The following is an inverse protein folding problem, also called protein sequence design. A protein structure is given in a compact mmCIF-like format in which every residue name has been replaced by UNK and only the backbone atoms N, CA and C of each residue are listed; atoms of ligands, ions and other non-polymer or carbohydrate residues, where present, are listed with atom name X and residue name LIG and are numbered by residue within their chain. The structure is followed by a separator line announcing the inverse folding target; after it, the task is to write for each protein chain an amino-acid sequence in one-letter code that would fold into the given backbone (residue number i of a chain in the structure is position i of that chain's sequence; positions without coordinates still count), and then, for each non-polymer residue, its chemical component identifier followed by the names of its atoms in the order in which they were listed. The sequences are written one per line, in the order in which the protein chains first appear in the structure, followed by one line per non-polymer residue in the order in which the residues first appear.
data_IF_032755203088
#
_entry.id   IF_032755203088
#
_cell.length_a   1.000
_cell.length_b   1.000
_cell.length_c   1.000
_cell.angle_alpha   90.00
_cell.angle_beta   90.00
_cell.angle_gamma   90.00
#
_symmetry.space_group_name_H-M   'P 1'
#
loop_
_entity.id
_entity.type
_entity.pdbx_description
1 polymer ?
#
# COMPACT_ATOMS: atom_id res chain seq x y z
N UNK A 1 -5.74 32.07 10.50
CA UNK A 1 -5.68 32.78 8.35
C UNK A 1 -6.22 33.34 8.37
N UNK A 2 -5.96 34.60 7.98
CA UNK A 2 -6.60 35.73 7.49
C UNK A 2 -7.32 35.46 5.56
N UNK A 3 -8.43 35.93 5.36
CA UNK A 3 -8.92 35.83 3.98
C UNK A 3 -7.77 36.89 2.96
N UNK A 4 -7.38 37.73 3.81
CA UNK A 4 -6.12 38.53 2.62
C UNK A 4 -4.88 37.46 2.37
N UNK A 5 -4.65 36.87 3.26
CA UNK A 5 -3.50 36.03 3.25
C UNK A 5 -3.65 35.06 2.32
N UNK A 6 -4.56 34.36 2.73
CA UNK A 6 -5.30 33.22 1.92
C UNK A 6 -5.21 33.56 -0.14
N UNK A 7 -5.68 34.57 0.04
CA UNK A 7 -5.71 35.70 -1.21
C UNK A 7 -4.57 35.94 -1.84
N UNK A 8 -3.67 36.43 -1.30
CA UNK A 8 -1.99 36.63 -1.66
C UNK A 8 -1.74 35.07 -2.25
N UNK A 9 -1.67 34.61 -0.97
CA UNK A 9 -1.03 32.88 -1.53
C UNK A 9 -1.23 32.41 -2.43
N UNK A 10 -2.99 32.65 -3.16
CA UNK A 10 -3.53 32.12 -4.29
C UNK A 10 -3.15 33.03 -5.76
N UNK A 11 -2.61 34.09 -5.56
CA UNK A 11 -1.83 35.24 -6.61
C UNK A 11 -3.48 35.65 -7.19
N UNK A 12 -4.65 36.00 -5.93
CA UNK A 12 -5.72 36.34 -6.29
C UNK A 12 -5.78 38.12 -5.99
N UNK A 13 -4.49 38.57 -5.86
CA UNK A 13 -4.49 39.99 -5.69
C UNK A 13 -4.73 40.74 -4.12
N UNK A 14 -4.64 41.63 -4.00
CA UNK A 14 -4.66 42.06 -2.26
C UNK A 14 -6.97 42.62 -2.42
N UNK A 15 -7.00 42.40 -1.26
CA UNK A 15 -8.35 42.91 -0.57
C UNK A 15 -8.68 43.97 -0.54
N UNK A 16 -9.24 44.78 -1.67
CA UNK A 16 -9.63 46.07 -1.82
C UNK A 16 -10.55 46.93 -1.04
N UNK A 17 -11.31 45.99 0.16
CA UNK A 17 -12.32 46.55 1.37
C UNK A 17 -13.37 46.97 0.49
N UNK A 18 -13.72 46.39 -1.40
CA UNK A 18 -14.73 47.07 -1.45
C UNK A 18 -15.63 46.15 -1.70
N UNK A 19 -17.27 46.22 -1.44
CA UNK A 19 -17.84 45.06 -1.26
C UNK A 19 -18.02 43.44 -1.85
N UNK A 20 -18.27 44.64 -3.50
CA UNK A 20 -18.78 42.85 -4.40
C UNK A 20 -17.57 42.59 -5.09
N UNK A 21 -16.47 43.28 -5.08
CA UNK A 21 -15.20 42.64 -5.91
C UNK A 21 -14.50 41.87 -4.52
N UNK A 22 -14.62 42.07 -3.47
CA UNK A 22 -13.73 41.02 -2.42
C UNK A 22 -14.80 39.86 -2.22
N UNK A 23 -16.62 40.21 -2.49
CA UNK A 23 -17.15 38.88 -2.23
C UNK A 23 -17.08 37.83 -2.87
N UNK A 24 -16.38 38.62 -4.90
CA UNK A 24 -16.19 37.39 -5.33
C UNK A 24 -14.79 36.98 -5.32
N UNK A 25 -13.76 37.78 -4.92
CA UNK A 25 -12.72 37.26 -4.53
C UNK A 25 -12.35 36.36 -3.28
N UNK A 26 -13.04 36.48 -2.44
CA UNK A 26 -13.72 35.59 -1.39
C UNK A 26 -14.09 34.15 -1.68
N UNK A 27 -15.10 34.18 -2.99
CA UNK A 27 -15.75 33.54 -3.15
C UNK A 27 -14.75 31.92 -4.20
N UNK A 28 -13.75 32.51 -5.11
CA UNK A 28 -12.40 32.07 -5.91
C UNK A 28 -11.74 31.62 -4.43
N UNK A 29 -11.06 32.30 -3.93
CA UNK A 29 -10.67 31.90 -2.49
C UNK A 29 -10.78 30.60 -1.39
N UNK A 30 -12.39 30.92 -1.30
CA UNK A 30 -13.25 29.60 -0.77
C UNK A 30 -13.04 28.25 -1.58
N UNK A 31 -13.04 28.66 -2.92
CA UNK A 31 -12.98 27.58 -3.87
C UNK A 31 -11.48 26.99 -4.23
N UNK A 32 -10.57 27.90 -3.94
CA UNK A 32 -9.59 27.42 -4.13
C UNK A 32 -8.70 26.52 -2.69
N UNK A 33 -9.23 26.82 -1.22
CA UNK A 33 -9.08 26.10 -0.31
C UNK A 33 -9.60 25.00 -0.64
N UNK A 34 -11.31 24.72 -1.25
CA UNK A 34 -11.82 23.81 -1.07
C UNK A 34 -11.24 23.04 -2.36
N UNK A 35 -10.83 22.90 -3.33
CA UNK A 35 -9.91 22.63 -4.18
C UNK A 35 -8.45 21.69 -3.27
N UNK A 36 -7.60 22.66 -2.98
CA UNK A 36 -7.04 22.41 -1.78
C UNK A 36 -7.29 20.72 -1.18
N UNK A 37 -8.16 21.77 -0.10
CA UNK A 37 -8.52 20.41 0.22
C UNK A 37 -9.04 19.09 0.05
N UNK A 38 -9.77 19.36 -0.83
CA UNK A 38 -10.30 18.08 -1.71
C UNK A 38 -8.86 17.17 -2.52
N UNK A 39 -7.83 18.15 -3.03
CA UNK A 39 -7.10 17.25 -3.84
C UNK A 39 -6.00 16.87 -2.58
N UNK A 40 -5.56 17.38 -1.36
CA UNK A 40 -5.07 16.43 0.04
C UNK A 40 -6.15 15.89 0.76
N UNK A 41 -6.93 15.48 0.32
CA UNK A 41 -8.09 14.69 0.89
C UNK A 41 -7.94 13.80 -0.23
N UNK A 42 -7.93 13.92 -1.12
CA UNK A 42 -7.73 12.99 -2.54
C UNK A 42 -7.02 12.11 -3.04
N UNK A 43 -5.42 12.69 -2.87
CA UNK A 43 -3.87 12.25 -2.96
C UNK A 43 -3.04 12.58 -1.83
N UNK A 44 -3.65 11.60 -0.79
CA UNK A 44 -2.78 11.73 0.41
C UNK A 44 -0.74 11.12 0.42
N UNK A 45 -1.32 10.46 -0.23
CA UNK A 45 0.75 9.75 -0.86
C UNK A 45 0.90 10.67 -1.59
N UNK A 46 0.82 12.00 -2.19
CA UNK A 46 1.10 12.96 -2.99
C UNK A 46 2.42 13.77 -1.86
N UNK A 47 0.94 14.15 -1.21
CA UNK A 47 1.45 15.02 -0.02
C UNK A 47 2.00 14.17 1.15
N UNK A 48 2.15 12.97 1.19
CA UNK A 48 3.33 12.45 2.37
C UNK A 48 4.50 12.58 1.96
N UNK A 49 5.37 12.69 0.82
CA UNK A 49 6.20 12.76 0.08
C UNK A 49 6.69 13.82 1.17
N UNK A 50 6.38 15.03 1.20
CA UNK A 50 5.77 16.47 1.94
C UNK A 50 6.45 16.23 3.79
N UNK A 51 7.43 15.71 4.20
CA UNK A 51 8.02 15.68 5.34
C UNK A 51 7.33 15.13 6.84
N UNK A 52 6.34 14.69 6.46
CA UNK A 52 4.99 13.83 7.45
C UNK A 52 5.88 12.29 7.80
N UNK A 53 6.99 11.86 8.72
CA UNK A 53 7.13 10.94 8.83
C UNK A 53 6.39 9.99 9.37
N UNK A 54 5.49 9.29 8.31
CA UNK A 54 4.77 8.17 8.81
C UNK A 54 5.96 6.91 9.07
N UNK A 55 6.69 6.93 9.95
CA UNK A 55 7.04 5.59 10.69
C UNK A 55 6.61 4.01 10.31
N UNK A 56 7.19 3.55 9.68
CA UNK A 56 6.53 2.03 10.18
C UNK A 56 7.06 1.44 11.69
N UNK A 57 5.25 1.19 11.85
CA UNK A 57 5.31 0.31 12.95
C UNK A 57 5.40 -0.97 12.86
N UNK A 58 6.06 -1.80 14.36
CA UNK A 58 6.10 -3.27 14.23
C UNK A 58 4.54 -3.67 15.20
N UNK A 59 4.41 -4.95 14.42
CA UNK A 59 3.04 -4.87 15.14
C UNK A 59 3.01 -4.87 16.28
N UNK A 60 3.73 -5.20 17.10
CA UNK A 60 3.92 -5.01 18.96
C UNK A 60 4.10 -3.48 19.35
N UNK A 61 4.57 -3.05 18.80
CA UNK A 61 4.27 -1.08 18.73
C UNK A 61 3.25 -0.52 18.23
N UNK A 62 1.91 -1.65 17.96
CA UNK A 62 0.78 -0.96 17.46
C UNK A 62 -0.48 -1.31 18.71
N UNK A 63 -0.83 0.21 19.29
CA UNK A 63 -1.85 0.33 20.22
C UNK A 63 -3.12 0.02 19.49
N UNK A 64 -3.91 -1.22 19.54
CA UNK A 64 -5.28 -1.47 19.08
C UNK A 64 -6.53 -0.10 19.17
N UNK A 65 -6.26 0.37 20.86
CA UNK A 65 -6.77 1.31 20.81
C UNK A 65 -6.69 3.13 20.15
N UNK A 66 -4.79 3.01 19.54
CA UNK A 66 -4.63 3.85 18.64
C UNK A 66 -5.22 4.16 17.28
N UNK A 67 -5.89 2.45 16.77
CA UNK A 67 -6.29 2.06 15.26
C UNK A 67 -7.45 3.29 15.36
N UNK A 68 -7.70 4.03 14.19
CA UNK A 68 -8.78 4.52 13.81
C UNK A 68 -9.09 4.20 12.46
N UNK A 69 -10.49 4.54 11.61
CA UNK A 69 -10.73 4.33 10.55
C UNK A 69 -12.31 5.71 10.08
N UNK A 70 -11.50 6.14 8.85
CA UNK A 70 -12.36 7.56 8.57
C UNK A 70 -12.68 7.20 7.03
N UNK A 71 -13.68 8.00 6.61
CA UNK A 71 -14.03 7.84 5.35
C UNK A 71 -13.62 9.00 4.99
N UNK A 72 -12.76 8.71 3.47
CA UNK A 72 -12.14 9.71 2.83
C UNK A 72 -12.70 9.64 0.75
N UNK A 73 -12.78 10.81 0.92
CA UNK A 73 -13.20 11.18 -0.76
C UNK A 73 -11.83 10.45 -1.80
N UNK A 74 -12.32 10.53 -2.62
CA UNK A 74 -11.42 9.23 -3.56
C UNK A 74 -11.24 10.11 -5.09
N UNK A 75 -10.71 10.11 -5.80
CA UNK A 75 -10.63 11.25 -7.32
C UNK A 75 -11.01 10.65 -7.86
N UNK A 76 -11.76 9.52 -8.01
CA UNK A 76 -12.38 8.68 -9.01
C UNK A 76 -13.41 7.79 -8.76
N UNK A 77 -13.99 7.72 -7.25
CA UNK A 77 -15.38 6.84 -7.18
C UNK A 77 -15.65 7.37 -5.86
N UNK A 78 -16.55 6.64 -4.90
CA UNK A 78 -17.39 6.82 -3.86
C UNK A 78 -16.03 6.73 -2.83
N UNK A 79 -16.89 7.14 -1.77
CA UNK A 79 -15.36 7.08 -0.37
C UNK A 79 -14.53 6.21 -0.24
N UNK A 80 -13.26 5.80 0.20
CA UNK A 80 -12.83 5.31 0.25
C UNK A 80 -12.68 4.91 2.16
N UNK A 81 -12.06 3.75 2.63
CA UNK A 81 -11.49 3.98 4.33
C UNK A 81 -10.28 4.02 4.35
N UNK A 82 -10.31 5.23 5.41
CA UNK A 82 -8.67 5.41 5.40
C UNK A 82 -8.21 4.53 6.90
N UNK A 83 -6.79 4.13 7.06
CA UNK A 83 -7.01 3.41 8.30
C UNK A 83 -5.86 4.15 8.55
N UNK A 84 -5.72 4.42 9.87
CA UNK A 84 -4.68 5.50 10.79
C UNK A 84 -4.56 4.82 11.93
N UNK A 85 -3.50 5.27 12.43
CA UNK A 85 -2.59 4.82 14.07
C UNK A 85 -2.49 6.22 14.71
N UNK A 86 -2.49 7.04 15.77
CA UNK A 86 -2.54 8.42 16.48
C UNK A 86 -2.67 9.61 15.30
N UNK A 87 -3.63 9.22 14.33
CA UNK A 87 -3.99 10.18 13.26
C UNK A 87 -3.11 9.96 12.18
N UNK A 88 -1.89 8.87 11.74
CA UNK A 88 -1.45 9.38 10.72
C UNK A 88 -1.77 7.80 9.79
N UNK A 89 -1.49 7.41 8.64
CA UNK A 89 -1.65 6.48 8.11
C UNK A 89 -0.90 5.43 7.96
N UNK A 90 -1.95 4.21 8.88
CA UNK A 90 -0.82 3.33 9.53
C UNK A 90 0.07 2.44 8.31
N UNK A 91 1.55 2.49 8.29
CA UNK A 91 1.88 1.57 7.79
C UNK A 91 2.89 0.96 8.57
N UNK A 92 3.31 -0.56 8.45
CA UNK A 92 3.38 -2.07 9.36
C UNK A 92 4.88 -2.69 8.35
N UNK A 93 5.64 -2.10 9.32
CA UNK A 93 6.87 -3.36 9.37
C UNK A 93 6.92 -4.63 9.65
N UNK A 94 6.55 -6.01 9.48
CA UNK A 94 6.76 -7.23 9.82
C UNK A 94 8.10 -7.91 8.96
N UNK A 95 8.78 -8.32 10.42
CA UNK A 95 10.25 -9.01 9.95
C UNK A 95 9.69 -10.28 9.88
N UNK A 96 10.81 -11.38 9.62
CA UNK A 96 10.80 -12.88 9.19
C UNK A 96 9.59 -13.09 8.93
N UNK A 97 8.68 -13.00 7.86
CA UNK A 97 7.41 -13.69 7.07
C UNK A 97 7.38 -14.61 6.87
N UNK A 98 6.87 -15.68 7.39
CA UNK A 98 7.35 -16.84 6.12
C UNK A 98 6.79 -16.75 4.52
N UNK A 99 7.14 -16.86 3.29
CA UNK A 99 6.53 -17.45 2.13
C UNK A 99 5.79 -19.03 2.19
N UNK A 100 4.35 -18.74 2.21
CA UNK A 100 3.11 -20.19 2.29
C UNK A 100 3.42 -20.12 0.96
N UNK A 101 3.14 -19.18 -0.27
CA UNK A 101 2.93 -19.30 -1.63
C UNK A 101 3.68 -18.33 -2.06
N UNK A 102 4.35 -18.60 -3.27
CA UNK A 102 4.98 -17.61 -3.85
C UNK A 102 4.58 -16.52 -5.04
N UNK A 103 4.87 -16.14 -6.04
CA UNK A 103 4.26 -15.03 -6.92
C UNK A 103 3.04 -15.59 -7.51
N UNK A 104 1.86 -15.21 -7.32
CA UNK A 104 0.83 -15.39 -8.17
C UNK A 104 0.13 -14.47 -9.37
N UNK A 105 0.08 -14.48 -10.43
CA UNK A 105 -0.44 -13.52 -11.39
C UNK A 105 -1.99 -13.70 -11.71
N UNK A 106 -2.49 -14.89 -10.95
CA UNK A 106 -4.21 -15.35 -11.41
C UNK A 106 -5.07 -14.35 -11.32
N UNK A 107 -4.53 -12.72 -10.67
CA UNK A 107 -5.54 -11.75 -10.78
C UNK A 107 -4.96 -10.81 -11.93
N UNK A 108 -5.87 -10.65 -12.47
CA UNK A 108 -5.74 -9.37 -13.53
C UNK A 108 -6.22 -7.99 -13.18
N UNK A 109 -5.71 -6.77 -13.42
CA UNK A 109 -6.56 -5.57 -13.30
C UNK A 109 -7.49 -5.19 -14.79
N UNK A 110 -8.07 -3.98 -14.18
CA UNK A 110 -9.09 -3.57 -15.30
C UNK A 110 -8.72 -3.54 -16.61
N UNK A 111 -6.64 -3.57 -16.62
CA UNK A 111 -6.30 -3.85 -18.22
C UNK A 111 -5.72 -4.81 -18.61
N UNK A 112 -6.42 -6.27 -17.76
CA UNK A 112 -5.65 -7.27 -18.12
C UNK A 112 -4.13 -7.48 -17.57
N UNK A 113 -3.80 -6.41 -16.99
CA UNK A 113 -2.25 -6.64 -16.21
C UNK A 113 -2.11 -7.74 -14.67
N UNK A 114 -1.32 -8.35 -14.88
CA UNK A 114 -1.09 -9.26 -13.88
C UNK A 114 -0.97 -8.43 -12.42
N UNK A 115 -1.96 -8.83 -11.34
CA UNK A 115 -1.68 -8.01 -10.17
C UNK A 115 -1.04 -8.76 -9.22
N UNK A 116 0.46 -9.03 -9.28
CA UNK A 116 1.19 -9.55 -8.57
C UNK A 116 1.11 -9.99 -7.17
N UNK A 117 0.96 -10.85 -6.46
CA UNK A 117 0.68 -10.84 -5.17
C UNK A 117 1.21 -12.49 -4.26
N UNK A 118 2.03 -12.30 -2.92
CA UNK A 118 2.34 -13.50 -2.52
C UNK A 118 1.43 -13.48 -0.71
N UNK A 119 1.87 -15.05 -1.08
CA UNK A 119 0.81 -15.00 0.55
C UNK A 119 1.50 -15.38 1.38
N UNK A 120 2.06 -14.96 2.62
CA UNK A 120 2.52 -14.90 3.84
C UNK A 120 1.90 -15.25 4.96
N UNK A 121 2.79 -16.28 5.56
CA UNK A 121 2.21 -16.87 7.27
C UNK A 121 2.10 -15.33 8.02
N UNK A 122 0.47 -15.41 8.67
CA UNK A 122 0.39 -14.33 9.38
C UNK A 122 1.05 -14.20 11.08
N UNK A 123 2.22 -13.57 11.78
CA UNK A 123 2.05 -14.33 13.14
C UNK A 123 1.03 -13.55 13.77
N UNK A 124 0.63 -14.02 15.27
CA UNK A 124 -0.16 -13.51 16.18
C UNK A 124 -0.50 -12.38 16.03
N UNK A 125 0.73 -11.65 16.56
CA UNK A 125 0.38 -10.00 16.61
C UNK A 125 -0.35 -9.08 15.59
N UNK A 126 0.85 -9.74 14.13
CA UNK A 126 -0.14 -9.21 12.78
C UNK A 126 -2.12 -9.60 12.80
N UNK A 127 -2.21 -10.51 13.27
CA UNK A 127 -3.37 -11.52 13.13
C UNK A 127 -4.20 -10.24 13.79
N UNK A 128 -3.82 -10.09 15.30
CA UNK A 128 -4.72 -9.48 15.95
C UNK A 128 -4.83 -7.97 15.73
N UNK A 129 -3.94 -7.51 14.77
CA UNK A 129 -4.07 -5.69 14.31
C UNK A 129 -4.97 -5.96 13.32
N UNK A 130 -4.75 -6.68 12.14
CA UNK A 130 -5.98 -6.79 11.14
C UNK A 130 -6.89 -7.25 11.50
N UNK A 131 -7.33 -7.83 12.55
CA UNK A 131 -9.07 -8.17 13.09
C UNK A 131 -9.33 -7.05 13.95
N UNK A 132 -8.87 -6.55 14.09
CA UNK A 132 -9.31 -4.87 14.78
C UNK A 132 -9.25 -4.09 13.73
N UNK A 133 -8.36 -3.55 12.94
CA UNK A 133 -8.53 -3.51 11.88
C UNK A 133 -10.24 -3.33 10.77
N UNK A 134 -9.91 -4.75 10.61
CA UNK A 134 -10.99 -5.48 9.71
C UNK A 134 -12.64 -5.69 10.43
N UNK A 135 -12.50 -5.30 11.51
CA UNK A 135 -14.18 -4.92 12.59
C UNK A 135 -14.48 -3.63 12.46
N UNK A 136 -13.05 -2.80 12.66
CA UNK A 136 -13.85 -1.24 12.87
C UNK A 136 -14.00 -0.79 11.13
N UNK A 137 -13.45 -1.36 9.99
CA UNK A 137 -13.48 -1.00 8.95
C UNK A 137 -14.84 -1.68 7.91
N UNK A 138 -15.56 -3.07 8.61
CA UNK A 138 -16.33 -3.21 8.36
C UNK A 138 -17.40 -2.95 8.95
N UNK A 139 -17.65 -2.88 10.35
CA UNK A 139 -18.30 -1.53 10.74
C UNK A 139 -18.71 -0.02 10.04
N UNK A 140 -17.97 0.53 9.92
CA UNK A 140 -18.22 1.75 9.33
C UNK A 140 -18.48 1.50 7.93
N UNK A 141 -17.98 0.54 6.83
CA UNK A 141 -18.83 0.15 5.86
C UNK A 141 -20.03 -0.02 5.88
N UNK A 142 -20.69 -1.22 6.99
CA UNK A 142 -21.79 -0.88 7.04
C UNK A 142 -22.96 0.38 7.36
N UNK A 143 -22.47 1.16 8.11
CA UNK A 143 -23.19 2.32 8.67
C UNK A 143 -22.92 3.38 8.18
N UNK A 144 -21.95 3.66 6.68
CA UNK A 144 -22.36 4.28 5.49
C UNK A 144 -23.11 3.85 4.48
N UNK A 145 -24.16 2.95 4.63
CA UNK A 145 -24.65 2.23 3.64
C UNK A 145 -23.78 1.33 2.83
N UNK A 146 -23.54 1.00 2.63
CA UNK A 146 -22.40 0.11 2.09
C UNK A 146 -23.22 -1.10 1.63
N UNK A 147 -23.41 -1.15 0.46
CA UNK A 147 -24.83 -2.95 -0.02
C UNK A 147 -23.72 -3.77 -0.33
N UNK A 148 -22.17 -3.90 -0.48
CA UNK A 148 -21.97 -5.13 -0.86
C UNK A 148 -22.27 -6.37 -0.03
N UNK A 149 -22.76 -7.73 -0.92
CA UNK A 149 -22.55 -8.35 0.05
C UNK A 149 -22.04 -9.36 0.64
N UNK A 150 -20.21 -9.09 0.34
CA UNK A 150 -19.52 -9.51 1.26
C UNK A 150 -18.37 -9.36 1.35
N UNK A 151 -18.24 -8.70 2.56
CA UNK A 151 -16.87 -8.59 3.42
C UNK A 151 -15.94 -9.65 3.59
N UNK A 152 -14.67 -9.33 2.79
CA UNK A 152 -13.45 -10.28 2.79
C UNK A 152 -12.39 -10.03 4.22
N UNK A 153 -12.27 -11.28 4.66
CA UNK A 153 -11.09 -10.69 5.82
C UNK A 153 -10.00 -10.81 5.59
N UNK A 154 -9.40 -9.87 5.75
CA UNK A 154 -7.35 -9.65 5.58
C UNK A 154 -6.86 -11.10 5.69
N UNK A 155 -7.02 -11.87 6.95
CA UNK A 155 -6.47 -12.89 7.01
C UNK A 155 -7.33 -14.17 6.84
N UNK A 156 -6.78 -14.87 5.81
CA UNK A 156 -7.20 -16.07 5.89
C UNK A 156 -7.15 -17.06 6.86
N UNK A 157 -7.96 -17.71 7.10
CA UNK A 157 -7.96 -19.39 8.53
C UNK A 157 -8.35 -20.26 7.75
N UNK A 158 -8.24 -20.63 6.23
CA UNK A 158 -9.22 -21.83 5.85
C UNK A 158 -7.74 -23.16 6.07
N UNK A 159 -6.39 -22.69 5.87
CA UNK A 159 -5.77 -22.99 6.27
C UNK A 159 -4.73 -22.80 7.09
N UNK A 160 -4.77 -22.48 8.22
CA UNK A 160 -4.00 -21.63 8.92
C UNK A 160 -4.13 -20.17 8.65
N UNK A 161 -3.25 -19.24 9.67
CA UNK A 161 -3.66 -18.09 9.37
C UNK A 161 -2.66 -17.51 8.19
N UNK A 162 -3.15 -16.55 7.65
CA UNK A 162 -2.24 -16.17 6.37
C UNK A 162 -2.59 -14.61 5.64
N UNK A 163 -2.37 -14.19 5.91
CA UNK A 163 -2.37 -12.64 4.59
C UNK A 163 -1.45 -12.74 2.88
N UNK A 164 -2.69 -12.14 1.98
CA UNK A 164 -1.82 -11.62 0.55
C UNK A 164 -1.29 -10.27 1.08
N UNK A 165 -0.07 -9.75 0.81
CA UNK A 165 0.42 -8.99 0.20
C UNK A 165 0.37 -8.67 -1.34
N UNK A 166 0.18 -7.54 -1.94
CA UNK A 166 0.29 -7.10 -3.03
C UNK A 166 1.07 -6.46 -3.47
N UNK A 167 2.29 -6.83 -4.52
CA UNK A 167 3.21 -6.35 -5.13
C UNK A 167 2.72 -5.22 -6.22
N UNK A 168 2.52 -3.90 -6.00
CA UNK A 168 1.88 -2.47 -6.85
C UNK A 168 2.65 -2.75 -8.39
N UNK A 169 2.37 -2.96 -9.18
CA UNK A 169 2.81 -2.26 -10.69
C UNK A 169 2.55 -0.93 -11.12
N UNK A 170 3.20 0.12 -11.95
CA UNK A 170 2.69 1.32 -12.48
C UNK A 170 2.98 0.98 -13.89
N UNK A 171 2.24 1.55 -14.52
CA UNK A 171 2.71 1.79 -16.33
C UNK A 171 3.10 2.92 -16.52
N UNK A 172 4.26 3.09 -16.79
CA UNK A 172 4.86 4.59 -17.19
C UNK A 172 4.77 4.19 -19.39
N UNK A 173 3.49 4.32 -19.86
CA UNK A 173 3.90 4.19 -21.24
C UNK A 173 3.78 2.44 -21.44
N UNK A 174 4.90 2.24 -22.37
CA UNK A 174 4.98 1.00 -22.56
C UNK A 174 6.07 -0.35 -21.17
N UNK A 175 6.63 0.69 -20.47
CA UNK A 175 7.11 0.27 -19.11
C UNK A 175 6.25 -0.03 -17.90
N UNK A 176 6.56 -0.90 -17.94
CA UNK A 176 6.15 -1.49 -16.11
C UNK A 176 6.59 -1.38 -15.57
N UNK A 177 6.78 -0.14 -14.07
CA UNK A 177 7.69 -0.16 -12.71
C UNK A 177 7.33 -0.46 -11.69
N UNK A 178 8.31 -1.21 -11.21
CA UNK A 178 7.73 -1.66 -9.70
C UNK A 178 7.65 -0.81 -9.21
N UNK A 179 7.12 -0.62 -8.89
CA UNK A 179 6.69 0.66 -6.96
C UNK A 179 6.87 0.00 -5.60
N UNK A 180 7.14 -0.76 -5.31
CA UNK A 180 8.08 -1.50 -4.02
C UNK A 180 10.05 -1.75 -4.30
N UNK A 181 10.22 -1.31 -3.56
CA UNK A 181 11.63 -1.60 -3.44
C UNK A 181 12.07 -3.29 -2.42
N UNK A 182 12.77 -3.89 -3.22
CA UNK A 182 13.06 -5.24 -3.65
C UNK A 182 14.67 -5.65 -2.83
N UNK A 183 14.75 -6.05 -1.86
CA UNK A 183 16.36 -6.17 -1.66
C UNK A 183 16.02 -8.09 -1.22
N UNK A 184 17.80 -7.98 -1.63
CA UNK A 184 17.70 -9.67 -1.28
C UNK A 184 19.23 -9.65 -0.33
N UNK A 185 18.88 -10.56 0.56
CA UNK A 185 20.07 -10.66 1.74
C UNK A 185 20.38 -11.78 1.37
N UNK A 186 21.94 -11.99 0.79
CA UNK A 186 22.15 -13.15 0.92
C UNK A 186 23.45 -13.32 1.86
N UNK A 187 24.45 -14.56 2.46
CA UNK A 187 25.05 -14.42 3.14
C UNK A 187 26.24 -13.88 4.10
N UNK A 188 26.38 -12.81 2.64
CA UNK A 188 27.68 -11.43 2.99
C UNK A 188 27.45 -10.50 2.32
N UNK A 189 26.13 -10.01 1.94
CA UNK A 189 25.64 -8.95 1.10
C UNK A 189 24.42 -8.80 1.34
N UNK A 190 24.03 -7.38 1.52
CA UNK A 190 22.29 -7.11 0.95
C UNK A 190 22.56 -6.41 -0.79
N UNK A 191 21.71 -6.72 -1.63
CA UNK A 191 21.65 -6.58 -2.98
C UNK A 191 20.30 -5.87 -3.37
N UNK A 192 20.46 -4.47 -3.85
CA UNK A 192 19.08 -4.48 -4.21
C UNK A 192 18.62 -4.69 -5.52
N UNK A 193 17.43 -5.47 -5.79
CA UNK A 193 17.51 -5.98 -6.99
C UNK A 193 16.43 -4.91 -7.57
N UNK A 194 17.28 -4.40 -9.17
CA UNK A 194 16.77 -4.07 -9.76
C UNK A 194 15.79 -5.12 -10.75
N UNK A 195 14.60 -5.22 -10.50
CA UNK A 195 14.00 -5.92 -11.34
C UNK A 195 13.42 -5.00 -12.83
N UNK A 196 14.28 -4.64 -13.45
CA UNK A 196 14.58 -3.80 -15.24
C UNK A 196 13.12 -4.49 -15.88
N UNK A 197 12.89 -5.73 -16.22
CA UNK A 197 12.15 -6.69 -16.63
C UNK A 197 11.03 -7.74 -15.98
N UNK A 198 10.07 -7.88 -16.48
CA UNK A 198 9.04 -8.53 -16.36
C UNK A 198 9.31 -10.41 -16.91
N UNK A 199 10.57 -11.04 -16.88
CA UNK A 199 10.66 -12.15 -16.71
C UNK A 199 9.62 -12.84 -15.89
N UNK A 200 8.75 -13.37 -15.99
CA UNK A 200 8.04 -14.00 -15.19
C UNK A 200 8.69 -15.29 -13.99
N UNK A 201 9.72 -15.82 -15.05
CA UNK A 201 10.59 -16.73 -14.47
C UNK A 201 11.89 -15.98 -13.87
N UNK A 202 11.90 -14.87 -13.74
CA UNK A 202 12.75 -14.18 -12.47
C UNK A 202 12.30 -14.05 -11.18
N UNK A 203 11.27 -13.40 -11.39
CA UNK A 203 10.03 -13.51 -10.06
C UNK A 203 9.89 -14.86 -9.23
N UNK A 204 9.43 -15.60 -9.59
CA UNK A 204 9.28 -17.07 -9.37
C UNK A 204 10.38 -17.60 -8.67
N UNK A 205 11.49 -17.78 -9.27
CA UNK A 205 12.99 -17.56 -8.42
C UNK A 205 13.02 -16.59 -7.11
N UNK A 206 12.72 -15.60 -6.97
CA UNK A 206 12.89 -14.55 -6.19
C UNK A 206 11.99 -14.96 -5.35
N UNK A 207 11.11 -15.61 -4.73
CA UNK A 207 9.81 -15.93 -4.16
C UNK A 207 9.37 -17.08 -3.35
N UNK A 208 10.79 -17.80 -3.39
CA UNK A 208 10.58 -19.03 -2.97
C UNK A 208 9.91 -19.33 -1.50
N UNK A 209 8.78 -20.09 -1.95
CA UNK A 209 7.64 -21.01 -0.75
C UNK A 209 8.84 -21.50 0.22
N UNK A 210 8.56 -20.93 1.68
CA UNK A 210 9.55 -21.26 2.73
C UNK A 210 10.37 -20.43 3.17
N UNK A 211 10.89 -19.47 2.31
CA UNK A 211 12.08 -18.48 2.58
C UNK A 211 11.06 -17.74 3.55
N UNK A 212 11.83 -16.19 3.97
CA UNK A 212 11.47 -15.75 5.23
C UNK A 212 11.46 -14.06 4.33
N UNK A 213 10.73 -13.26 4.49
CA UNK A 213 10.73 -11.91 4.13
C UNK A 213 10.58 -10.83 4.85
N UNK A 214 11.33 -9.64 5.17
CA UNK A 214 10.56 -8.37 5.95
C UNK A 214 9.88 -7.54 5.16
N UNK A 215 8.45 -7.05 5.49
CA UNK A 215 7.65 -6.66 4.53
C UNK A 215 7.25 -5.45 5.32
N UNK A 216 7.50 -4.03 4.68
CA UNK A 216 7.00 -2.96 4.72
C UNK A 216 5.56 -3.07 3.76
N UNK A 217 5.03 -2.52 4.55
CA UNK A 217 3.71 -1.97 3.87
C UNK A 217 2.30 -1.40 4.23
N UNK A 218 1.36 -0.51 3.25
CA UNK A 218 0.67 0.06 3.53
C UNK A 218 -0.62 -1.06 3.61
N UNK A 219 -1.79 -0.17 4.11
CA UNK A 219 -3.36 -0.97 3.95
C UNK A 219 -4.25 -0.13 3.42
N UNK A 220 -4.77 -0.57 2.15
CA UNK A 220 -5.87 0.12 1.51
C UNK A 220 -7.05 -0.61 1.56
N UNK A 221 -7.69 0.20 1.34
CA UNK A 221 -9.69 -0.50 1.00
C UNK A 221 -9.57 -0.88 -0.48
N UNK A 222 -10.47 -1.65 -0.85
CA UNK A 222 -10.83 -1.70 -2.08
C UNK A 222 -13.07 -2.33 -1.95
N UNK A 223 -13.61 -1.91 -2.78
CA UNK A 223 -15.19 -2.15 -2.88
C UNK A 223 -14.94 -2.61 -4.23
N UNK A 224 -15.05 -3.88 -4.81
CA UNK A 224 -15.35 -4.33 -5.90
C UNK A 224 -16.82 -4.98 -5.41
N UNK A 225 -17.67 -5.60 -6.87
CA UNK A 225 -19.25 -5.30 -6.95
C UNK A 225 -19.03 -6.35 -6.52
N UNK A 226 -18.18 -7.67 -6.05
CA UNK A 226 -18.48 -8.89 -5.66
C UNK A 226 -17.66 -9.00 -4.15
N UNK A 227 -16.51 -8.46 -4.02
CA UNK A 227 -15.84 -8.28 -2.88
C UNK A 227 -15.19 -6.78 -2.26
N UNK A 228 -15.77 -6.50 -1.51
CA UNK A 228 -14.98 -5.54 -0.21
C UNK A 228 -14.43 -5.72 1.13
N UNK A 229 -13.41 -5.16 0.96
CA UNK A 229 -12.36 -5.27 2.37
C UNK A 229 -10.94 -4.81 2.31
N UNK A 230 -9.95 -5.03 2.67
CA UNK A 230 -8.76 -4.54 3.00
C UNK A 230 -7.52 -5.44 2.55
N UNK A 231 -6.86 -4.69 1.78
CA UNK A 231 -5.38 -5.29 1.25
C UNK A 231 -4.32 -4.70 1.62
N UNK A 232 -3.02 -5.60 2.02
CA UNK A 232 -2.04 -5.08 2.39
C UNK A 232 -1.23 -4.80 1.05
N UNK A 233 -1.07 -3.75 0.66
CA UNK A 233 0.06 -3.24 -0.44
C UNK A 233 1.72 -2.93 0.08
N UNK A 234 2.52 -3.70 -0.25
CA UNK A 234 3.62 -3.50 -0.12
C UNK A 234 4.53 -2.76 -1.19
N UNK A 235 5.61 -1.41 -0.15
CA UNK A 235 6.81 -0.90 -0.50
C UNK A 235 7.45 -1.47 -0.23
N UNK A 236 8.08 -1.76 0.47
CA UNK A 236 9.70 -2.35 0.04
C UNK A 236 9.45 -3.68 1.12
N UNK A 237 10.33 -4.39 0.66
CA UNK A 237 10.43 -6.17 0.86
C UNK A 237 12.42 -6.49 1.19
N UNK A 238 12.39 -6.94 2.03
CA UNK A 238 13.86 -7.86 2.24
C UNK A 238 13.70 -9.19 2.49
N UNK A 239 14.26 -10.11 1.22
CA UNK A 239 14.18 -11.69 0.88
C UNK A 239 15.26 -12.17 1.50
N UNK A 240 15.25 -12.96 2.86
CA UNK A 240 15.96 -13.70 3.46
C UNK A 240 16.33 -15.24 2.72
N UNK A 241 16.90 -15.02 2.12
CA UNK A 241 17.43 -16.48 1.05
C UNK A 241 17.94 -17.99 2.15
N UNK A 242 17.13 -18.50 1.98
CA UNK A 242 17.83 -19.66 3.11
C UNK A 242 19.20 -20.58 2.03
N UNK A 243 19.62 -20.66 2.87
CA UNK A 243 21.21 -21.27 2.25
C UNK A 243 21.12 -22.81 1.63
N UNK A 244 19.91 -23.13 1.45
CA UNK A 244 19.40 -24.85 0.68
C UNK A 244 19.09 -24.02 -0.39
N UNK A 245 19.20 -22.90 -0.89
CA UNK A 245 18.55 -22.28 -2.10
C UNK A 245 19.84 -22.09 -3.17
N UNK A 246 20.60 -21.48 -2.36
CA UNK A 246 22.47 -21.11 -2.88
C UNK A 246 23.02 -22.24 -3.57
N UNK A 247 22.93 -23.63 -2.73
CA UNK A 247 23.37 -24.56 -3.42
C UNK A 247 22.78 -25.00 -5.09
N UNK A 248 21.32 -24.51 -5.17
CA UNK A 248 20.69 -25.34 -6.62
C UNK A 248 21.24 -24.18 -7.04
N UNK A 249 21.53 -22.95 -7.17
CA UNK A 249 21.58 -21.49 -7.75
C UNK A 249 23.36 -21.94 -8.70
N UNK A 250 24.58 -22.52 -7.36
CA UNK A 250 25.75 -22.47 -7.65
C UNK A 250 25.51 -24.03 -8.89
N UNK A 251 25.14 -25.16 -8.79
CA UNK A 251 24.53 -26.00 -9.62
C UNK A 251 24.27 -25.81 -10.88
N UNK A 252 23.01 -24.87 -10.72
CA UNK A 252 22.93 -24.47 -12.23
C UNK A 252 23.83 -23.46 -13.22
N UNK A 253 24.41 -22.56 -12.30
CA UNK A 253 25.24 -22.13 -13.37
C UNK A 253 26.65 -22.74 -13.70
N UNK A 254 26.87 -23.78 -13.18
CA UNK A 254 27.77 -24.61 -13.21
C UNK A 254 27.80 -25.07 -14.75
N UNK A 255 26.53 -25.97 -14.57
CA UNK A 255 25.99 -26.95 -15.57
C UNK A 255 25.72 -25.56 -17.27
N UNK A 256 25.36 -24.48 -17.38
CA UNK A 256 25.43 -23.56 -18.21
C UNK A 256 26.62 -23.32 -18.91
N UNK A 257 28.16 -23.50 -18.12
CA UNK A 257 29.65 -23.27 -18.44
C UNK A 257 30.34 -24.29 -19.01
N UNK A 258 29.44 -25.50 -19.07
CA UNK A 258 30.10 -26.63 -19.39
C UNK A 258 29.42 -26.88 -20.92
N UNK A 259 28.83 -26.51 -22.10
CA UNK A 259 28.59 -26.58 -22.76
C UNK A 259 28.54 -25.79 -24.49
N UNK A 260 29.91 -25.16 -23.49
CA UNK A 260 31.08 -24.90 -25.28
C UNK A 260 31.97 -25.90 -25.32
#
# INVERSE_FOLDING_TARGET
MKMDTLATYFGLGPQTHRSLDDVRMNLEVLKYCATVLFLESSLPDIFTDTNGCTEYLEPEGVSLSSISVTLVPFYRGPQRIQILHESFPLQLLCKNLKIRYGISTKYVDRVSRPRLSIVLDAPRSLEMILDAIDGRAKKLFLESGGFSEIWRPVVNRKAGPTVRLQLPNEADGDMIEWVPEIYKEDASATHMLVCSRFDEIGLESIFTPGDHVDAYFSLDSYDFPQNVGIRLVAKKLIIHSSAANALFDYNNNNNNNNMQ
#
